data_IF_076638166819
#
_entry.id   IF_076638166819
#
_cell.length_a   1.000
_cell.length_b   1.000
_cell.length_c   1.000
_cell.angle_alpha   90.00
_cell.angle_beta   90.00
_cell.angle_gamma   90.00
#
_symmetry.space_group_name_H-M   'P 1'
#
loop_
_entity.id
_entity.type
_entity.pdbx_description
1 polymer ?
#
# COMPACT_ATOMS: atom_id res chain seq x y z
N UNK A 1 14.85 1.67 -14.41
CA UNK A 1 14.19 2.38 -14.31
C UNK A 1 14.30 3.71 -15.09
N UNK A 2 13.20 4.07 -15.84
CA UNK A 2 13.72 5.05 -16.90
C UNK A 2 13.16 6.29 -15.79
N UNK A 3 13.35 7.57 -16.70
CA UNK A 3 13.22 8.97 -15.87
C UNK A 3 11.26 9.14 -16.24
N UNK A 4 10.86 9.66 -15.05
CA UNK A 4 9.25 10.05 -14.50
C UNK A 4 8.83 8.33 -14.12
N UNK A 5 9.80 7.83 -13.81
CA UNK A 5 9.43 6.55 -13.52
C UNK A 5 8.79 6.62 -11.51
N UNK A 6 8.19 5.71 -11.15
CA UNK A 6 7.94 5.59 -9.85
C UNK A 6 7.92 4.62 -9.04
N UNK A 7 8.74 4.97 -8.03
CA UNK A 7 8.90 3.85 -6.48
C UNK A 7 8.24 4.03 -5.88
N UNK A 8 8.09 2.68 -5.33
CA UNK A 8 7.49 2.78 -3.73
C UNK A 8 7.94 2.18 -2.63
N UNK A 9 8.74 2.49 -1.62
CA UNK A 9 9.65 2.06 -0.69
C UNK A 9 8.52 2.02 1.02
N UNK A 10 8.56 0.65 1.21
CA UNK A 10 9.14 0.75 2.62
C UNK A 10 9.74 0.94 3.29
N UNK A 11 9.34 2.38 3.95
CA UNK A 11 10.66 3.05 5.00
C UNK A 11 10.86 2.42 6.27
N UNK A 12 10.10 1.67 6.75
CA UNK A 12 10.32 0.81 8.03
C UNK A 12 11.74 -0.02 7.81
N UNK A 13 12.01 -0.68 6.63
CA UNK A 13 13.04 -1.82 6.15
C UNK A 13 13.81 -1.09 5.52
N UNK A 14 13.58 0.31 4.29
CA UNK A 14 15.17 0.82 3.34
C UNK A 14 15.04 1.96 3.62
N UNK A 15 16.39 2.44 4.09
CA UNK A 15 17.15 3.80 4.40
C UNK A 15 17.87 4.18 3.70
N UNK A 16 17.86 3.40 2.58
CA UNK A 16 18.36 4.04 1.16
C UNK A 16 17.19 5.07 0.09
N UNK A 17 18.11 5.90 -0.38
CA UNK A 17 16.98 6.68 -1.14
C UNK A 17 18.13 6.80 -2.37
N UNK A 18 17.19 6.54 -3.73
CA UNK A 18 17.93 6.93 -5.15
C UNK A 18 18.54 8.24 -5.15
N UNK A 19 20.01 8.18 -5.24
CA UNK A 19 20.76 9.61 -5.68
C UNK A 19 20.13 10.20 -7.46
N UNK A 20 18.92 10.18 -7.74
CA UNK A 20 18.62 10.53 -9.16
C UNK A 20 17.39 11.39 -8.47
N UNK A 21 17.50 12.53 -9.25
CA UNK A 21 16.44 13.49 -9.31
C UNK A 21 15.27 13.52 -10.60
N UNK A 22 15.43 12.23 -11.52
CA UNK A 22 14.34 12.36 -12.34
C UNK A 22 13.31 10.88 -12.13
N UNK A 23 13.18 10.48 -10.45
CA UNK A 23 11.99 9.66 -10.56
C UNK A 23 11.45 10.00 -8.91
N UNK A 24 10.18 9.73 -9.12
CA UNK A 24 9.02 10.16 -8.13
C UNK A 24 9.53 8.88 -6.96
N UNK A 25 9.37 8.88 -5.59
CA UNK A 25 9.47 7.60 -4.92
C UNK A 25 8.21 8.71 -3.40
N UNK A 26 8.00 7.66 -3.37
CA UNK A 26 6.74 6.91 -2.44
C UNK A 26 7.32 6.50 -1.15
N UNK A 27 7.13 7.21 -0.06
CA UNK A 27 7.44 6.04 1.41
C UNK A 27 6.45 5.83 1.65
N UNK A 28 6.36 4.60 2.61
CA UNK A 28 4.83 4.16 3.13
C UNK A 28 5.75 3.56 4.04
N UNK A 29 5.47 3.52 5.33
CA UNK A 29 5.89 2.61 6.57
C UNK A 29 4.98 1.33 6.86
N UNK A 30 5.04 0.20 5.89
CA UNK A 30 4.40 -0.64 5.58
C UNK A 30 3.96 -1.34 6.42
N UNK A 31 5.12 -1.75 7.28
CA UNK A 31 4.68 -2.79 8.76
C UNK A 31 4.40 -1.71 9.59
N UNK A 32 4.57 -0.64 9.91
CA UNK A 32 4.08 0.38 10.62
C UNK A 32 2.65 0.59 10.64
N UNK A 33 2.55 0.82 9.71
CA UNK A 33 0.54 0.80 9.15
C UNK A 33 -0.18 -0.35 9.44
N UNK A 34 0.69 -1.61 8.83
CA UNK A 34 -0.03 -2.73 9.24
C UNK A 34 -0.14 -3.68 10.98
N UNK A 35 0.75 -2.95 11.78
CA UNK A 35 0.78 -3.17 12.21
C UNK A 35 -0.13 -2.33 13.46
N UNK A 36 -0.72 -0.99 13.28
CA UNK A 36 -1.84 -0.61 13.65
C UNK A 36 -3.14 -0.87 13.47
N UNK A 37 -3.31 -1.58 12.00
CA UNK A 37 -4.27 -2.33 11.94
C UNK A 37 -4.72 -3.50 12.62
N UNK A 38 -3.65 -3.75 13.11
CA UNK A 38 -3.60 -4.90 14.00
C UNK A 38 -3.45 -6.08 13.34
N UNK A 39 -2.83 -6.10 12.08
CA UNK A 39 -1.91 -7.19 11.81
C UNK A 39 -0.65 -7.06 10.45
N UNK A 40 0.29 -7.21 11.32
CA UNK A 40 1.70 -7.43 11.17
C UNK A 40 1.83 -8.23 10.02
N UNK A 41 1.05 -9.52 9.28
CA UNK A 41 1.48 -9.68 8.22
C UNK A 41 0.88 -9.24 6.45
N UNK A 42 0.13 -7.36 7.14
CA UNK A 42 -0.59 -7.20 6.27
C UNK A 42 0.11 -5.62 5.43
N UNK A 43 1.47 -6.05 5.68
CA UNK A 43 2.31 -4.50 4.74
C UNK A 43 1.82 -4.81 3.92
N UNK A 44 1.71 -5.98 2.74
CA UNK A 44 1.57 -6.41 1.24
C UNK A 44 0.61 -5.32 0.68
N UNK A 45 -0.65 -5.47 1.78
CA UNK A 45 -2.12 -4.93 1.43
C UNK A 45 -2.11 -3.16 1.88
N UNK A 46 -0.79 -2.49 2.65
CA UNK A 46 -0.65 -1.42 2.96
C UNK A 46 -0.37 -0.94 1.82
N UNK A 47 0.75 -1.86 1.39
CA UNK A 47 1.91 -0.96 -0.32
C UNK A 47 0.96 -0.88 -1.72
N UNK A 48 -0.59 -2.13 -1.50
CA UNK A 48 -1.05 -1.98 -2.90
C UNK A 48 -1.75 -0.87 -2.99
N UNK A 49 -2.32 -0.60 -1.55
CA UNK A 49 -3.19 0.64 -1.39
C UNK A 49 -2.49 1.84 -1.71
N UNK A 50 -1.31 1.71 -0.99
CA UNK A 50 -0.52 3.30 -1.41
C UNK A 50 -0.23 3.27 -3.59
N UNK A 51 0.06 2.07 -3.88
CA UNK A 51 0.01 1.97 -5.68
C UNK A 51 -1.04 2.52 -5.83
N UNK A 52 -2.62 2.07 -5.26
CA UNK A 52 -3.52 2.69 -6.52
C UNK A 52 -3.91 3.70 -6.28
N UNK A 53 -3.66 4.40 -5.42
CA UNK A 53 -3.96 5.59 -5.02
C UNK A 53 -3.25 6.28 -6.15
N UNK A 54 -2.19 6.32 -6.73
CA UNK A 54 -1.80 6.80 -8.42
C UNK A 54 -1.47 6.44 -9.09
N UNK A 55 -1.93 5.18 -9.14
CA UNK A 55 -2.34 4.44 -10.66
C UNK A 55 -3.59 3.86 -10.00
N UNK A 56 -4.57 5.08 -11.04
CA UNK A 56 -6.46 4.91 -10.96
C UNK A 56 -6.65 3.59 -11.99
N UNK A 57 -5.48 2.80 -12.40
CA UNK A 57 -6.21 1.33 -12.79
C UNK A 57 -7.00 0.73 -12.36
N UNK A 58 -7.17 0.72 -11.25
CA UNK A 58 -8.98 0.46 -10.60
C UNK A 58 -8.97 0.89 -9.24
N UNK A 59 -10.34 0.99 -9.40
CA UNK A 59 -10.34 1.62 -8.15
C UNK A 59 -10.71 1.16 -6.86
N UNK A 60 -10.49 1.76 -5.78
CA UNK A 60 -10.72 1.38 -4.34
C UNK A 60 -11.52 0.77 -4.11
N UNK A 61 -12.32 0.70 -4.64
CA UNK A 61 -14.20 -0.17 -3.67
C UNK A 61 -13.92 -1.48 -4.30
N UNK A 62 -13.36 -1.41 -5.92
CA UNK A 62 -13.00 -2.27 -6.52
C UNK A 62 -12.06 -3.60 -5.60
N UNK A 63 -11.00 -3.01 -5.63
CA UNK A 63 -10.06 -3.99 -4.76
C UNK A 63 -10.63 -4.10 -3.49
N UNK A 64 -11.31 -3.47 -2.78
CA UNK A 64 -11.57 -3.56 -1.37
C UNK A 64 -13.10 -4.88 -1.31
N UNK A 65 -13.42 -5.31 -2.47
CA UNK A 65 -14.50 -5.88 -3.25
C UNK A 65 -13.71 -7.60 -3.15
N UNK A 66 -12.70 -7.22 -3.77
CA UNK A 66 -11.97 -8.36 -4.18
C UNK A 66 -11.26 -9.08 -3.54
N UNK A 67 -10.59 -8.01 -2.16
CA UNK A 67 -10.04 -8.66 -1.09
C UNK A 67 -11.56 -9.62 -0.46
N UNK A 68 -12.45 -8.97 -0.45
CA UNK A 68 -13.42 -10.41 0.22
C UNK A 68 -13.92 -11.58 -0.53
N UNK A 69 -13.54 -11.70 -1.69
CA UNK A 69 -13.51 -12.73 -2.58
C UNK A 69 -12.24 -13.85 -2.62
N UNK A 70 -11.09 -12.78 -2.46
CA UNK A 70 -9.87 -13.64 -2.15
C UNK A 70 -9.85 -14.38 -0.77
N UNK A 71 -10.57 -13.80 0.20
CA UNK A 71 -10.46 -14.07 1.69
C UNK A 71 -11.34 -14.89 2.44
N UNK A 72 -12.50 -15.06 1.19
CA UNK A 72 -13.69 -15.61 2.00
C UNK A 72 -13.77 -16.61 2.34
N UNK A 73 -12.72 -18.02 2.24
CA UNK A 73 -12.45 -19.05 3.46
C UNK A 73 -11.83 -18.66 4.85
N UNK A 74 -11.25 -17.34 5.15
CA UNK A 74 -11.17 -16.79 5.79
C UNK A 74 -11.06 -15.38 6.77
N UNK A 75 -12.96 -15.47 6.86
CA UNK A 75 -13.27 -14.25 7.37
C UNK A 75 -12.80 -13.26 8.72
N UNK A 76 -12.12 -14.01 9.46
CA UNK A 76 -11.63 -13.13 10.19
C UNK A 76 -10.10 -12.29 10.13
N UNK A 77 -9.30 -12.19 8.53
CA UNK A 77 -8.68 -11.65 7.91
C UNK A 77 -9.30 -10.16 7.10
N UNK A 78 -10.54 -10.27 6.73
CA UNK A 78 -11.00 -9.54 5.33
C UNK A 78 -10.96 -7.99 5.94
N UNK A 79 -11.15 -8.06 6.81
CA UNK A 79 -11.66 -6.65 7.58
C UNK A 79 -10.24 -5.98 7.65
N UNK A 80 -9.22 -6.56 8.22
CA UNK A 80 -7.99 -6.48 8.51
C UNK A 80 -7.27 -6.06 7.48
N UNK A 81 -7.46 -6.89 6.01
CA UNK A 81 -6.98 -6.81 4.85
C UNK A 81 -7.51 -5.40 4.19
N UNK A 82 -8.70 -5.25 4.29
CA UNK A 82 -9.26 -3.85 3.82
C UNK A 82 -8.62 -2.76 4.13
N UNK A 83 -9.13 -2.54 5.65
CA UNK A 83 -8.18 -1.41 6.49
C UNK A 83 -6.77 -1.40 6.24
N UNK A 84 -6.17 -2.69 6.17
CA UNK A 84 -4.75 -1.91 5.65
C UNK A 84 -4.88 -1.67 4.35
N UNK A 85 -5.25 -1.97 3.32
CA UNK A 85 -5.64 -1.38 1.87
C UNK A 85 -5.77 -0.15 2.44
N UNK A 86 -6.88 0.31 2.59
CA UNK A 86 -7.34 1.84 2.66
C UNK A 86 -5.83 2.34 3.39
N UNK A 87 -5.71 2.13 4.36
CA UNK A 87 -4.37 2.47 5.62
C UNK A 87 -2.88 2.74 4.32
N UNK A 88 -3.10 1.72 3.41
CA UNK A 88 -2.06 2.04 2.27
C UNK A 88 -2.57 3.38 1.21
N UNK A 89 -3.59 3.29 0.74
CA UNK A 89 -4.12 4.17 0.21
C UNK A 89 -4.17 5.74 0.67
N UNK A 90 -4.38 6.70 1.87
CA UNK A 90 -4.50 7.12 2.69
C UNK A 90 -2.67 7.84 3.20
N UNK A 91 -1.78 6.79 2.90
CA UNK A 91 -0.53 6.95 3.33
C UNK A 91 0.51 7.77 2.41
N UNK A 92 0.01 8.19 1.67
CA UNK A 92 0.40 8.59 0.08
C UNK A 92 -0.61 9.97 -0.48
N UNK A 93 0.02 11.17 -1.06
CA UNK A 93 -1.47 11.58 -1.74
C UNK A 93 -1.83 12.87 -0.56
N UNK A 94 -0.73 13.88 -0.81
CA UNK A 94 -1.50 14.88 -0.12
C UNK A 94 -1.01 16.24 -0.51
N UNK A 95 -1.51 16.55 -1.77
CA UNK A 95 -2.00 17.92 -1.96
C UNK A 95 -3.41 17.62 -3.11
#
# INVERSE_FOLDING_TARGET
MQSGGIIYVNSDLINFRPLRGDIILYEVPANTLALEVGNDRAANMVMLGAFLKETPLVKLETAQEVVGKVFADKPGVIELNREALLAGYQSIGGE
#
